data_IF_628504730156
#
_entry.id   IF_628504730156
#
_cell.length_a   1.000
_cell.length_b   1.000
_cell.length_c   1.000
_cell.angle_alpha   90.00
_cell.angle_beta   90.00
_cell.angle_gamma   90.00
#
_symmetry.space_group_name_H-M   'P 1'
#
loop_
_entity.id
_entity.type
_entity.pdbx_description
1 polymer ?
#
# COMPACT_ATOMS: atom_id res chain seq x y z
N UNK A 1 -14.19 -12.73 -16.32
CA UNK A 1 -14.09 -12.83 -14.67
C UNK A 1 -13.63 -11.32 -14.83
N UNK A 2 -14.14 -10.92 -13.36
CA UNK A 2 -13.72 -9.37 -13.02
C UNK A 2 -12.63 -9.75 -12.03
N UNK A 3 -11.28 -8.98 -12.70
CA UNK A 3 -10.24 -9.25 -12.04
C UNK A 3 -9.70 -8.60 -10.86
N UNK A 4 -11.05 -8.77 -10.11
CA UNK A 4 -11.21 -7.84 -8.75
C UNK A 4 -10.14 -8.11 -7.32
N UNK A 5 -9.98 -7.10 -6.60
CA UNK A 5 -8.77 -7.32 -6.02
C UNK A 5 -9.01 -8.54 -4.81
N UNK A 6 -8.56 -9.29 -4.61
CA UNK A 6 -8.79 -10.07 -3.47
C UNK A 6 -7.50 -9.79 -2.17
N UNK A 7 -8.05 -10.06 -0.98
CA UNK A 7 -7.33 -10.14 0.44
C UNK A 7 -6.29 -11.57 0.00
N UNK A 8 -4.81 -11.03 0.45
CA UNK A 8 -3.76 -11.92 0.71
C UNK A 8 -4.11 -12.39 2.08
N UNK A 9 -4.04 -11.20 2.73
CA UNK A 9 -3.79 -11.08 4.26
C UNK A 9 -4.15 -9.78 5.16
N UNK A 10 -4.51 -10.24 6.27
CA UNK A 10 -4.78 -8.91 6.89
C UNK A 10 -3.74 -8.70 8.51
N UNK A 11 -3.09 -7.50 8.05
CA UNK A 11 -1.69 -7.21 8.81
C UNK A 11 -2.32 -6.56 9.99
N UNK A 12 -3.79 -6.09 10.65
CA UNK A 12 -4.00 -5.28 12.05
C UNK A 12 -4.32 -4.28 11.42
N UNK A 13 -4.13 -3.24 12.47
CA UNK A 13 -4.61 -2.13 12.92
C UNK A 13 -3.10 -0.62 12.29
N UNK A 14 -3.03 -0.16 12.05
CA UNK A 14 -1.84 0.69 11.60
C UNK A 14 -1.62 1.88 13.03
N UNK A 15 -0.72 1.70 13.56
CA UNK A 15 -0.42 2.42 14.92
C UNK A 15 -0.61 3.92 14.63
N UNK A 16 -0.71 4.61 13.67
CA UNK A 16 -0.87 5.98 14.12
C UNK A 16 -2.33 6.24 14.41
N UNK A 17 -3.45 5.64 13.82
CA UNK A 17 -4.60 6.04 13.51
C UNK A 17 -5.83 4.85 13.31
N UNK A 18 -5.10 3.78 14.24
CA UNK A 18 -6.25 2.81 14.41
C UNK A 18 -6.70 2.00 13.39
N UNK A 19 -5.78 1.96 11.69
CA UNK A 19 -7.34 1.91 10.64
C UNK A 19 -6.31 0.73 10.20
N UNK A 20 -7.39 -0.32 9.43
CA UNK A 20 -7.05 -1.69 8.94
C UNK A 20 -5.91 -1.24 7.94
N UNK A 21 -4.99 -2.25 7.70
CA UNK A 21 -4.28 -2.56 6.78
C UNK A 21 -3.94 -3.67 6.50
N UNK A 22 -4.04 -3.77 5.46
CA UNK A 22 -4.04 -5.65 4.17
C UNK A 22 -3.34 -5.34 3.16
N UNK A 23 -2.51 -6.86 2.96
CA UNK A 23 -2.20 -7.26 1.77
C UNK A 23 -3.21 -7.76 0.76
N UNK A 24 -3.13 -7.35 -0.63
CA UNK A 24 -4.29 -7.48 -1.76
C UNK A 24 -3.79 -7.73 -2.88
N UNK A 25 -4.28 -8.54 -3.33
CA UNK A 25 -3.46 -8.86 -5.11
C UNK A 25 -4.28 -8.19 -5.72
N UNK A 26 -4.05 -6.72 -7.28
CA UNK A 26 -4.33 -6.34 -7.71
C UNK A 26 -4.04 -5.95 -8.78
N UNK A 27 -4.88 -6.14 -9.77
CA UNK A 27 -4.40 -5.60 -11.09
C UNK A 27 -2.85 -5.28 -11.60
N UNK A 28 -2.18 -4.67 -10.95
CA UNK A 28 -0.97 -4.61 -11.95
C UNK A 28 0.16 -5.55 -10.29
N UNK A 29 -0.30 -6.06 -9.73
CA UNK A 29 0.17 -6.62 -8.71
C UNK A 29 -0.28 -7.01 -7.41
N UNK A 30 0.54 -7.65 -6.15
CA UNK A 30 -0.10 -7.16 -4.96
C UNK A 30 0.54 -6.00 -4.26
N UNK A 31 -0.08 -5.35 -3.32
CA UNK A 31 -0.03 -4.13 -2.82
C UNK A 31 -0.36 -4.47 -1.66
N UNK A 32 0.02 -3.31 -0.75
CA UNK A 32 -0.18 -2.98 0.61
C UNK A 32 -1.46 -2.00 0.83
N UNK A 33 -2.87 -2.40 1.43
CA UNK A 33 -4.18 -1.24 1.17
C UNK A 33 -3.72 -0.20 3.04
N UNK A 34 -4.13 0.72 2.89
CA UNK A 34 -4.11 1.54 4.03
C UNK A 34 -4.89 2.73 3.43
N UNK A 35 -6.46 2.97 4.48
CA UNK A 35 -7.08 4.04 3.94
C UNK A 35 -7.30 4.52 2.10
N UNK A 36 -6.64 5.39 2.34
CA UNK A 36 -6.52 5.75 0.17
C UNK A 36 -5.31 5.95 -0.07
N UNK A 37 -4.37 5.14 0.45
CA UNK A 37 -2.84 4.87 0.45
C UNK A 37 -2.80 3.12 -0.59
N UNK A 38 -2.48 3.19 -1.50
CA UNK A 38 -1.93 1.43 -2.06
C UNK A 38 -0.73 1.88 -2.19
N UNK A 39 0.18 1.21 -1.67
CA UNK A 39 1.43 0.85 -1.84
C UNK A 39 2.25 -0.51 -2.28
N UNK A 40 2.34 -0.30 -3.89
CA UNK A 40 3.35 -1.03 -4.43
C UNK A 40 4.04 -2.52 -3.74
N UNK A 41 3.82 -3.90 -3.42
CA UNK A 41 4.70 -4.46 -3.14
C UNK A 41 5.71 -4.79 -3.85
N UNK A 42 6.99 -4.71 -3.88
CA UNK A 42 8.22 -5.20 -4.93
C UNK A 42 8.32 -6.38 -5.12
N UNK A 43 8.73 -6.71 -6.43
CA UNK A 43 7.98 -8.29 -6.65
C UNK A 43 9.82 -9.12 -6.40
N UNK A 44 10.66 -8.62 -6.21
CA UNK A 44 11.19 -9.50 -5.05
C UNK A 44 10.53 -10.02 -3.40
N UNK A 45 9.74 -9.62 -3.52
CA UNK A 45 8.91 -9.66 -2.04
C UNK A 45 7.60 -10.99 -2.14
N UNK A 46 7.40 -11.63 -0.97
CA UNK A 46 6.67 -12.64 -1.33
C UNK A 46 5.29 -11.58 -0.45
N UNK A 47 3.96 -11.46 -1.01
CA UNK A 47 2.99 -10.97 -0.40
C UNK A 47 2.08 -12.02 0.72
N UNK A 48 2.38 -12.79 1.00
CA UNK A 48 2.28 -13.45 2.31
C UNK A 48 3.31 -13.44 3.24
N UNK A 49 4.54 -13.14 3.63
CA UNK A 49 5.63 -12.82 4.23
C UNK A 49 5.60 -11.64 4.18
N UNK A 50 4.64 -10.49 3.79
CA UNK A 50 4.58 -9.20 4.47
C UNK A 50 4.64 -9.56 6.12
N UNK A 51 4.59 -8.28 6.47
CA UNK A 51 4.62 -8.39 7.96
C UNK A 51 3.83 -6.32 8.47
N UNK A 52 3.15 -6.39 9.13
CA UNK A 52 2.67 -5.12 9.46
C UNK A 52 3.56 -4.24 9.70
N UNK A 53 4.74 -4.40 10.16
CA UNK A 53 6.22 -3.29 10.13
C UNK A 53 5.83 -2.95 8.80
N UNK A 54 6.37 -4.30 7.45
CA UNK A 54 6.94 -3.80 6.37
C UNK A 54 6.35 -3.35 5.82
N UNK A 55 4.43 -3.28 5.66
CA UNK A 55 3.46 -2.30 5.12
C UNK A 55 3.51 -1.32 5.13
N UNK A 56 3.69 -0.72 6.42
CA UNK A 56 3.58 0.75 7.39
C UNK A 56 5.08 1.47 6.20
N UNK A 57 6.00 0.66 6.50
CA UNK A 57 7.37 1.33 5.44
C UNK A 57 7.24 1.09 4.14
N UNK A 58 6.39 0.83 3.39
CA UNK A 58 5.44 0.98 2.18
C UNK A 58 4.64 2.14 2.29
N UNK A 59 3.45 1.95 2.92
CA UNK A 59 2.92 2.86 3.51
C UNK A 59 3.63 4.21 2.86
N UNK A 60 4.56 4.38 4.05
CA UNK A 60 5.00 5.90 4.32
C UNK A 60 5.75 6.02 2.95
N UNK A 61 6.50 5.35 2.62
CA UNK A 61 7.44 5.56 1.34
C UNK A 61 6.29 6.11 -0.27
N UNK A 62 5.18 5.26 0.00
CA UNK A 62 4.09 5.73 -1.29
C UNK A 62 3.73 7.55 -0.85
N UNK A 63 3.35 7.19 0.48
CA UNK A 63 2.58 8.63 1.45
C UNK A 63 3.38 9.74 0.73
N UNK A 64 5.24 9.41 0.83
CA UNK A 64 6.16 10.77 0.43
C UNK A 64 6.20 11.07 -0.88
N UNK A 65 5.96 10.08 -1.74
CA UNK A 65 6.23 10.16 -3.38
C UNK A 65 4.69 10.37 -3.74
N UNK A 66 3.70 9.97 -3.50
CA UNK A 66 2.53 10.87 -3.32
C UNK A 66 2.14 12.23 -3.48
N UNK A 67 2.58 13.21 -2.27
CA UNK A 67 3.07 14.40 -1.64
C UNK A 67 4.08 14.97 -2.22
N UNK A 68 4.94 14.33 -2.31
CA UNK A 68 5.90 15.19 -3.96
C UNK A 68 5.34 15.33 -5.58
N UNK A 69 4.33 14.42 -5.51
CA UNK A 69 3.60 14.45 -6.70
C UNK A 69 3.00 15.89 -7.49
N UNK A 70 2.21 16.27 -6.09
CA UNK A 70 1.76 17.43 -5.80
C UNK A 70 2.16 18.74 -5.99
N UNK A 71 3.75 18.84 -5.88
CA UNK A 71 4.45 19.95 -5.61
C UNK A 71 5.06 20.40 -7.28
N UNK A 72 4.71 19.95 -8.28
CA UNK A 72 5.26 20.33 -9.53
C UNK A 72 4.16 20.60 -10.52
N UNK A 73 2.96 21.08 -10.16
CA UNK A 73 1.87 21.38 -11.18
C UNK A 73 1.19 22.55 -10.47
N UNK A 74 1.92 23.46 -10.31
CA UNK A 74 1.48 25.00 -10.18
C UNK A 74 2.89 26.01 -10.30
N UNK A 75 3.50 26.04 -11.75
CA UNK A 75 4.42 26.82 -12.02
C UNK A 75 4.03 27.55 -13.41
N UNK A 76 3.38 28.12 -13.78
CA UNK A 76 3.27 29.06 -14.69
C UNK A 76 1.79 29.56 -15.39
#
# INVERSE_FOLDING_TARGET
PARGSSVIKELGEHPDDGKPVNVMNGRYGPYVKHNKINATIPKDEEPDSVTLERALELIVARAAKAGAGKKKAKKS
#
